data_IF_544482533745
#
_entry.id   IF_544482533745
#
_cell.length_a   1.000
_cell.length_b   1.000
_cell.length_c   1.000
_cell.angle_alpha   90.00
_cell.angle_beta   90.00
_cell.angle_gamma   90.00
#
_symmetry.space_group_name_H-M   'P 1'
#
loop_
_entity.id
_entity.type
_entity.pdbx_description
1 polymer ?
#
# COMPACT_ATOMS: atom_id res chain seq x y z
N UNK A 1 6.74 1.05 20.75
CA UNK A 1 6.95 0.89 19.12
C UNK A 1 5.80 1.05 18.69
N UNK A 2 5.82 2.21 17.68
CA UNK A 2 4.81 1.80 16.87
C UNK A 2 4.65 1.40 15.65
N UNK A 3 3.40 1.03 15.31
CA UNK A 3 3.60 0.29 13.82
C UNK A 3 3.00 1.29 12.85
N UNK A 4 3.66 0.69 11.34
CA UNK A 4 2.66 1.53 10.34
C UNK A 4 3.00 0.40 9.01
N UNK A 5 1.64 0.14 8.79
CA UNK A 5 1.16 -0.54 7.44
C UNK A 5 0.98 0.46 6.62
N UNK A 6 2.22 0.38 5.37
CA UNK A 6 2.08 0.80 3.91
C UNK A 6 1.38 -0.29 2.97
N UNK A 7 0.39 0.16 2.75
CA UNK A 7 -0.23 -0.95 1.44
C UNK A 7 -0.51 -0.20 0.03
N UNK A 8 -0.01 -1.19 -0.69
CA UNK A 8 -0.65 -0.67 -2.31
C UNK A 8 -2.09 -0.81 -2.07
N UNK A 9 -2.89 0.02 -3.01
CA UNK A 9 -4.44 -0.21 -3.26
C UNK A 9 -4.77 -1.55 -3.97
N UNK A 10 -5.36 -2.24 -4.09
CA UNK A 10 -6.15 -3.34 -4.77
C UNK A 10 -6.02 -3.37 -6.07
N UNK A 11 -5.61 -4.26 -6.97
CA UNK A 11 -6.31 -4.43 -8.56
C UNK A 11 -7.13 -3.24 -8.73
N UNK A 12 -6.47 -2.42 -9.79
CA UNK A 12 -7.32 -1.66 -10.67
C UNK A 12 -7.89 -2.36 -12.29
N UNK A 13 -9.17 -1.13 -12.30
CA UNK A 13 -8.92 -1.58 -13.97
C UNK A 13 -8.26 -0.80 -14.75
N UNK A 14 -7.31 -0.29 -14.85
CA UNK A 14 -6.13 0.27 -15.38
C UNK A 14 -5.04 -0.91 -15.06
N UNK A 15 -4.91 -1.98 -14.10
CA UNK A 15 -3.77 -2.74 -13.94
C UNK A 15 -4.43 -4.21 -14.73
N UNK A 16 -5.31 -3.89 -14.45
CA UNK A 16 -5.83 -5.17 -15.28
C UNK A 16 -6.11 -5.22 -16.62
N UNK A 17 -6.22 -4.02 -17.19
CA UNK A 17 -5.66 -3.76 -18.80
C UNK A 17 -4.97 -3.02 -19.25
N UNK A 18 -4.07 -3.33 -18.24
CA UNK A 18 -2.52 -3.07 -18.45
C UNK A 18 -2.05 -1.57 -19.49
N UNK A 19 -2.89 -0.41 -18.53
CA UNK A 19 -3.87 0.92 -19.31
C UNK A 19 -3.07 1.80 -18.13
N UNK A 20 -2.32 3.17 -17.84
CA UNK A 20 -2.41 4.15 -17.19
C UNK A 20 -3.23 5.08 -17.14
N UNK A 21 -4.95 4.25 -16.68
CA UNK A 21 -6.21 5.04 -17.01
C UNK A 21 -5.67 6.94 -15.63
N UNK A 22 -6.23 7.47 -16.15
CA UNK A 22 -6.64 9.00 -14.95
C UNK A 22 -7.56 8.60 -14.20
N UNK A 23 -6.50 9.25 -12.60
CA UNK A 23 -7.02 8.51 -11.02
C UNK A 23 -8.63 8.50 -11.49
N UNK A 24 -9.41 9.15 -11.50
CA UNK A 24 -10.78 9.30 -11.64
C UNK A 24 -11.96 8.15 -12.17
N UNK A 25 -11.01 7.58 -13.27
CA UNK A 25 -11.32 6.51 -13.94
C UNK A 25 -10.79 4.85 -13.61
N UNK A 26 -10.30 5.18 -12.33
CA UNK A 26 -9.25 3.94 -12.39
C UNK A 26 -9.98 3.37 -11.16
N UNK A 27 -10.90 2.97 -10.84
CA UNK A 27 -12.11 2.41 -9.60
C UNK A 27 -10.90 0.99 -9.62
N UNK A 28 -11.29 0.34 -8.40
CA UNK A 28 -11.17 -1.26 -8.18
C UNK A 28 -11.60 -2.35 -9.11
N UNK A 29 -11.15 -3.12 -9.72
CA UNK A 29 -11.72 -4.43 -10.56
C UNK A 29 -12.56 -5.20 -9.32
N UNK A 30 -13.23 -6.15 -9.78
CA UNK A 30 -13.79 -7.05 -8.61
C UNK A 30 -12.38 -7.75 -8.03
N UNK A 31 -11.11 -8.55 -8.83
CA UNK A 31 -10.30 -8.71 -8.02
C UNK A 31 -9.75 -7.88 -6.85
N UNK A 32 -9.48 -6.88 -7.65
CA UNK A 32 -9.26 -5.75 -6.42
C UNK A 32 -10.16 -5.33 -5.36
N UNK A 33 -11.26 -5.53 -4.92
CA UNK A 33 -12.29 -5.61 -4.39
C UNK A 33 -12.24 -6.54 -3.39
N UNK A 34 -11.83 -7.66 -4.06
CA UNK A 34 -11.93 -8.96 -3.34
C UNK A 34 -10.41 -8.74 -2.40
N UNK A 35 -9.40 -8.54 -3.07
CA UNK A 35 -8.35 -8.76 -2.61
C UNK A 35 -7.95 -7.86 -1.05
N UNK A 36 -8.74 -6.49 -1.15
CA UNK A 36 -8.76 -5.65 -0.40
C UNK A 36 -9.24 -6.14 0.74
N UNK A 37 -10.53 -6.93 0.94
CA UNK A 37 -11.57 -7.56 1.81
C UNK A 37 -10.57 -8.48 2.49
N UNK A 38 -10.16 -9.33 1.51
CA UNK A 38 -8.92 -10.00 2.07
C UNK A 38 -7.75 -9.84 3.01
N UNK A 39 -7.45 -8.70 2.34
CA UNK A 39 -6.24 -7.99 3.40
C UNK A 39 -7.25 -7.57 4.82
N UNK A 40 -8.33 -6.96 4.88
CA UNK A 40 -9.41 -6.47 5.58
C UNK A 40 -9.57 -7.96 6.83
N UNK A 41 -10.06 -9.16 6.34
CA UNK A 41 -10.32 -10.22 6.99
C UNK A 41 -9.00 -10.53 7.79
N UNK A 42 -7.53 -10.18 7.05
CA UNK A 42 -6.17 -10.69 7.48
C UNK A 42 -6.08 -9.66 8.72
N UNK A 43 -6.50 -9.29 8.63
CA UNK A 43 -5.71 -7.60 9.75
C UNK A 43 -6.80 -7.62 10.93
N UNK A 44 -8.21 -8.70 10.47
CA UNK A 44 -9.23 -8.15 11.50
C UNK A 44 -9.23 -7.67 12.50
N UNK A 45 -8.12 -8.33 13.72
CA UNK A 45 -7.95 -7.75 15.03
C UNK A 45 -6.72 -6.64 14.91
N UNK A 46 -6.54 -6.21 14.33
CA UNK A 46 -5.07 -4.91 14.12
C UNK A 46 -6.08 -3.88 14.29
N UNK A 47 -6.24 -2.92 15.40
CA UNK A 47 -7.35 -1.71 15.98
C UNK A 47 -5.66 -0.42 15.42
N UNK A 48 -6.50 0.21 14.23
CA UNK A 48 -6.06 1.03 13.71
C UNK A 48 -5.96 2.50 14.62
N UNK A 49 -5.03 3.23 15.30
CA UNK A 49 -5.55 4.71 15.70
C UNK A 49 -5.28 5.66 14.55
N UNK A 50 -4.73 5.52 13.57
CA UNK A 50 -4.71 6.40 12.50
C UNK A 50 -4.79 5.80 11.07
N UNK A 51 -5.47 6.63 9.88
CA UNK A 51 -5.78 5.69 8.79
C UNK A 51 -5.72 6.97 7.74
N UNK A 52 -4.32 6.72 6.75
CA UNK A 52 -4.08 7.48 5.77
C UNK A 52 -4.66 6.59 4.72
N UNK A 53 -5.38 7.34 3.38
CA UNK A 53 -5.50 7.03 1.83
C UNK A 53 -5.06 8.20 0.78
N UNK A 54 -4.47 8.11 0.05
CA UNK A 54 -4.61 8.67 -1.26
C UNK A 54 -5.70 9.00 -1.92
N UNK A 55 -5.84 10.21 -2.27
CA UNK A 55 -6.72 10.79 -3.20
C UNK A 55 -7.63 9.84 -4.05
N UNK A 56 -6.65 9.38 -4.72
CA UNK A 56 -7.43 8.32 -5.85
C UNK A 56 -8.67 7.08 -5.22
N UNK A 57 -9.20 7.42 -6.20
CA UNK A 57 -10.59 6.25 -6.08
C UNK A 57 -10.18 4.93 -5.51
N UNK A 58 -9.16 4.18 -6.26
CA UNK A 58 -9.00 2.98 -5.51
C UNK A 58 -8.27 2.89 -4.44
N UNK A 59 -7.79 3.82 -4.41
CA UNK A 59 -7.15 3.30 -2.69
C UNK A 59 -7.95 4.11 -1.69
N UNK A 60 -8.83 4.95 -2.07
CA UNK A 60 -9.90 4.92 -0.94
C UNK A 60 -10.91 3.91 -0.69
N UNK A 61 -11.30 3.04 -1.63
CA UNK A 61 -11.82 1.15 -2.08
C UNK A 61 -10.94 0.73 -1.03
N UNK A 62 -9.92 0.77 -1.28
CA UNK A 62 -9.15 -0.49 -1.16
C UNK A 62 -9.17 -0.13 0.57
N UNK A 63 -9.30 1.26 1.22
CA UNK A 63 -9.27 1.77 2.97
C UNK A 63 -10.01 0.99 2.89
N UNK A 64 -11.51 1.19 2.43
CA UNK A 64 -12.55 1.29 2.92
C UNK A 64 -13.27 0.00 3.10
N UNK A 65 -12.82 -1.03 2.12
CA UNK A 65 -12.57 -2.64 2.42
C UNK A 65 -11.84 -2.94 3.19
N UNK A 66 -10.61 -2.06 3.72
CA UNK A 66 -9.95 -3.01 5.16
C UNK A 66 -10.82 -2.94 6.10
N UNK A 67 -11.38 -1.63 6.69
CA UNK A 67 -11.49 -1.10 7.74
C UNK A 67 -13.09 -1.89 7.48
N UNK A 68 -14.16 -2.54 7.00
CA UNK A 68 -15.05 -3.01 6.85
C UNK A 68 -15.28 -4.31 7.38
N UNK A 69 -13.97 -5.35 7.35
CA UNK A 69 -14.00 -6.24 7.48
C UNK A 69 -13.41 -6.31 8.86
N UNK A 70 -12.75 -5.31 9.63
CA UNK A 70 -12.39 -5.08 10.94
C UNK A 70 -13.25 -5.54 12.03
N UNK A 71 -13.20 -6.27 13.20
CA UNK A 71 -13.87 -6.20 14.35
C UNK A 71 -13.90 -4.78 15.37
N UNK A 72 -12.79 -3.86 15.19
CA UNK A 72 -13.25 -2.59 15.40
C UNK A 72 -13.99 -2.15 14.49
N UNK A 73 -14.86 -1.07 15.42
CA UNK A 73 -15.70 -0.45 14.55
C UNK A 73 -15.33 1.26 14.37
N UNK A 74 -14.99 1.65 12.94
CA UNK A 74 -14.81 2.33 12.44
C UNK A 74 -15.72 3.62 11.89
N UNK A 75 -15.21 4.68 12.02
CA UNK A 75 -16.53 6.04 11.41
C UNK A 75 -15.88 6.35 9.95
N UNK A 76 -16.70 6.57 8.71
CA UNK A 76 -16.32 6.99 7.59
C UNK A 76 -14.93 8.53 7.84
N UNK A 77 -15.53 8.95 8.88
CA UNK A 77 -14.58 9.73 9.13
C UNK A 77 -12.97 9.92 9.51
N UNK A 78 -13.00 8.70 10.04
CA UNK A 78 -11.14 8.24 10.24
C UNK A 78 -10.43 8.11 9.23
N UNK A 79 -10.57 8.42 7.90
CA UNK A 79 -10.02 8.34 7.08
C UNK A 79 -9.88 9.53 6.61
N UNK A 80 -8.37 9.83 7.02
CA UNK A 80 -7.36 11.20 6.45
C UNK A 80 -6.70 11.02 4.87
N UNK A 81 -7.77 11.34 3.92
CA UNK A 81 -6.99 11.60 2.50
C UNK A 81 -5.84 12.46 2.56
N UNK A 82 -4.95 12.42 1.88
CA UNK A 82 -3.93 12.86 1.79
C UNK A 82 -3.23 13.03 0.37
N UNK A 83 -3.07 14.00 -0.25
CA UNK A 83 -2.58 14.70 -1.30
C UNK A 83 -1.40 13.98 -1.91
N UNK A 84 -0.45 14.15 -0.40
CA UNK A 84 1.05 13.60 -0.66
C UNK A 84 1.62 12.17 -0.70
N UNK A 85 0.47 11.37 -0.47
CA UNK A 85 0.75 9.74 -0.25
C UNK A 85 0.06 9.32 -1.86
N UNK A 86 -0.26 10.17 -3.04
CA UNK A 86 -0.84 10.06 -4.38
C UNK A 86 0.39 9.50 -5.07
N UNK A 87 -0.50 8.59 -6.16
CA UNK A 87 0.81 8.20 -7.22
C UNK A 87 1.69 8.92 -7.83
N UNK A 88 2.42 8.99 -8.13
CA UNK A 88 3.60 10.28 -9.49
C UNK A 88 2.80 10.21 -10.32
N UNK A 89 2.65 11.58 -10.79
CA UNK A 89 2.05 11.69 -11.85
C UNK A 89 3.26 11.35 -13.19
N UNK A 90 2.44 10.81 -13.97
CA UNK A 90 3.84 10.54 -15.21
C UNK A 90 3.75 11.44 -16.83
N UNK A 91 3.08 11.93 -16.38
CA UNK A 91 3.06 13.10 -17.81
C UNK A 91 2.13 12.71 -18.69
N UNK A 92 2.90 13.16 -20.10
CA UNK A 92 2.17 12.49 -21.32
C UNK A 92 1.89 10.80 -21.45
N UNK A 93 2.59 10.12 -20.07
CA UNK A 93 2.16 8.82 -20.46
C UNK A 93 0.78 8.55 -19.40
N UNK A 94 0.30 9.74 -18.93
CA UNK A 94 -1.40 9.43 -18.42
C UNK A 94 -2.26 9.09 -19.40
N UNK A 95 -2.86 7.52 -19.33
CA UNK A 95 -3.86 7.25 -20.20
C UNK A 95 -3.04 6.83 -21.31
N UNK A 96 -1.78 5.92 -21.24
CA UNK A 96 -1.05 5.48 -21.83
C UNK A 96 -1.02 3.97 -21.68
N UNK A 97 -1.15 3.31 -22.42
CA UNK A 97 -0.93 1.08 -21.73
C UNK A 97 0.61 1.29 -21.21
N UNK A 98 0.66 0.98 -20.37
CA UNK A 98 2.26 0.48 -19.36
C UNK A 98 3.01 0.05 -20.10
N UNK A 99 2.81 -0.33 -21.37
CA UNK A 99 4.09 -1.17 -21.90
C UNK A 99 4.45 -0.48 -22.66
N UNK A 100 3.87 0.87 -23.21
CA UNK A 100 4.54 2.32 -24.02
C UNK A 100 5.38 2.54 -22.69
N UNK A 101 4.82 3.12 -21.19
CA UNK A 101 5.87 3.36 -20.38
C UNK A 101 7.13 2.81 -20.44
N UNK A 102 6.17 1.47 -20.01
CA UNK A 102 7.68 0.14 -19.87
C UNK A 102 9.14 0.63 -20.74
N UNK A 103 8.60 0.51 -22.47
CA UNK A 103 9.40 0.72 -23.61
C UNK A 103 9.92 2.21 -23.17
N UNK A 104 9.32 3.26 -23.24
CA UNK A 104 9.90 4.21 -22.81
C UNK A 104 11.01 4.43 -21.75
N UNK A 105 10.49 3.52 -20.80
CA UNK A 105 11.42 3.92 -19.54
C UNK A 105 13.10 3.05 -19.77
N UNK A 106 12.96 1.58 -20.70
CA UNK A 106 13.84 0.82 -20.82
C UNK A 106 15.02 1.58 -22.11
N UNK A 107 14.17 2.15 -22.83
CA UNK A 107 14.72 2.62 -24.38
C UNK A 107 15.65 4.08 -24.09
N UNK A 108 15.12 4.46 -22.68
CA UNK A 108 15.85 5.65 -22.02
C UNK A 108 16.68 5.50 -21.32
N UNK A 109 17.26 4.09 -21.13
CA UNK A 109 18.53 3.44 -20.00
C UNK A 109 17.88 4.00 -18.48
N UNK A 110 16.83 4.70 -18.72
CA UNK A 110 15.97 5.26 -17.12
C UNK A 110 16.29 4.53 -16.41
N UNK A 111 16.31 5.46 -15.25
CA UNK A 111 16.24 4.98 -13.34
C UNK A 111 15.11 5.58 -13.06
N UNK A 112 15.00 5.73 -11.85
CA UNK A 112 14.35 6.36 -11.02
C UNK A 112 14.16 7.83 -10.60
N UNK A 113 15.04 8.54 -11.66
CA UNK A 113 14.96 9.73 -11.76
C UNK A 113 14.61 9.97 -13.15
N UNK A 114 14.29 9.38 -13.86
CA UNK A 114 13.14 9.56 -15.40
C UNK A 114 12.55 10.54 -15.07
N UNK A 115 12.19 11.54 -15.88
CA UNK A 115 10.84 12.14 -15.91
C UNK A 115 11.01 12.76 -17.02
N UNK A 116 9.74 12.12 -17.41
CA UNK A 116 8.81 12.64 -18.95
C UNK A 116 8.43 14.01 -18.85
N UNK A 117 7.74 14.44 -20.35
CA UNK A 117 7.28 15.58 -19.79
C UNK A 117 6.09 15.77 -19.65
N UNK A 118 5.85 17.12 -18.65
CA UNK A 118 4.95 17.07 -17.89
C UNK A 118 4.58 16.28 -16.68
N UNK A 119 5.94 14.80 -16.68
CA UNK A 119 5.86 14.29 -15.37
C UNK A 119 6.49 15.06 -13.70
N UNK A 120 5.82 14.61 -12.80
CA UNK A 120 6.31 14.97 -11.49
C UNK A 120 7.61 14.69 -11.25
N UNK A 121 8.49 15.68 -11.06
CA UNK A 121 9.82 15.15 -11.05
C UNK A 121 10.19 14.40 -9.45
N UNK A 122 11.46 13.50 -9.51
CA UNK A 122 11.77 13.10 -8.39
C UNK A 122 11.88 13.96 -6.94
N UNK A 123 12.05 15.25 -7.14
CA UNK A 123 12.76 15.97 -6.42
C UNK A 123 10.84 16.48 -5.79
N UNK A 124 10.07 16.57 -6.58
CA UNK A 124 8.44 16.93 -6.54
C UNK A 124 7.72 15.77 -5.37
N UNK A 125 8.12 15.07 -5.89
CA UNK A 125 7.93 13.64 -5.13
C UNK A 125 8.56 13.73 -3.63
N UNK A 126 9.58 13.96 -3.48
CA UNK A 126 10.40 14.06 -2.02
C UNK A 126 10.19 14.70 -1.24
N UNK A 127 9.65 16.26 -1.97
CA UNK A 127 9.14 16.93 -0.95
C UNK A 127 7.67 16.51 -0.22
N UNK A 128 7.25 16.15 -1.08
CA UNK A 128 5.55 15.80 -0.30
C UNK A 128 5.74 14.55 0.48
N UNK A 129 6.45 13.20 0.30
CA UNK A 129 6.95 12.20 0.82
C UNK A 129 7.79 13.07 2.38
N UNK A 130 8.57 14.11 2.39
CA UNK A 130 9.38 14.54 3.28
C UNK A 130 7.71 15.05 4.26
N UNK A 131 7.10 15.85 3.67
CA UNK A 131 5.71 16.12 4.23
C UNK A 131 5.26 15.38 5.03
N UNK A 132 4.62 13.88 4.67
CA UNK A 132 3.91 13.64 5.23
C UNK A 132 4.29 12.38 6.20
N UNK A 133 6.01 12.13 5.83
CA UNK A 133 6.90 11.58 6.96
C UNK A 133 6.30 11.98 8.19
N UNK A 134 7.23 13.67 8.25
CA UNK A 134 6.93 14.90 9.31
C UNK A 134 5.51 14.44 10.36
N UNK A 135 4.64 15.00 9.65
CA UNK A 135 3.13 14.51 9.87
C UNK A 135 3.27 12.79 10.52
N UNK A 136 3.66 12.26 9.97
CA UNK A 136 3.63 10.69 10.40
C UNK A 136 4.35 10.47 11.95
N UNK A 137 5.82 11.47 11.71
CA UNK A 137 6.91 11.07 13.20
C UNK A 137 6.11 12.06 13.96
N UNK A 138 5.32 13.45 13.71
CA UNK A 138 4.98 14.05 14.77
C UNK A 138 3.58 13.09 15.63
N UNK A 139 2.94 11.90 14.79
CA UNK A 139 1.95 11.52 15.46
C UNK A 139 2.42 10.34 16.23
N UNK A 140 3.72 9.86 15.66
CA UNK A 140 4.58 8.61 16.59
C UNK A 140 4.97 9.00 17.88
N UNK A 141 5.51 10.58 18.07
CA UNK A 141 6.47 11.16 18.90
C UNK A 141 4.95 11.66 19.99
N UNK A 142 3.78 11.65 19.39
CA UNK A 142 2.97 12.48 20.25
C UNK A 142 2.60 11.27 21.75
N UNK A 143 2.23 12.36 22.69
CA UNK A 143 2.05 11.43 23.67
C UNK A 143 2.30 10.28 23.89
N UNK A 144 2.06 8.98 25.41
CA UNK A 144 2.56 7.71 25.52
C UNK A 144 2.42 6.34 24.86
N UNK A 145 1.04 6.69 24.21
CA UNK A 145 0.76 5.87 23.90
C UNK A 145 1.05 4.63 22.16
N UNK A 146 1.36 3.47 22.13
CA UNK A 146 1.98 2.68 21.06
C UNK A 146 0.73 3.20 20.50
N UNK A 147 1.26 3.66 18.85
CA UNK A 147 0.25 4.00 17.32
C UNK A 147 0.59 3.12 16.22
N UNK A 148 -1.31 2.88 15.90
CA UNK A 148 -0.74 1.35 14.83
C UNK A 148 -1.40 2.22 13.43
N UNK A 149 -0.44 1.92 12.58
CA UNK A 149 -1.15 3.26 11.44
C UNK A 149 -1.38 2.72 10.28
N UNK A 150 -2.42 2.48 9.88
CA UNK A 150 -2.59 2.48 8.08
C UNK A 150 -2.33 3.28 6.72
N UNK A 151 -1.68 3.12 6.35
CA UNK A 151 -1.30 4.34 4.89
C UNK A 151 -1.69 3.06 3.39
N UNK A 152 -2.71 3.85 2.98
CA UNK A 152 -2.99 3.32 1.78
C UNK A 152 -2.47 4.03 0.45
N UNK A 153 -1.72 3.47 0.02
CA UNK A 153 -0.91 4.54 -1.41
C UNK A 153 -0.83 3.38 -2.38
N UNK A 154 0.16 3.61 -3.26
CA UNK A 154 0.53 3.05 -4.59
C UNK A 154 1.96 2.33 -4.68
N UNK A 155 2.10 1.72 -6.18
CA UNK A 155 3.44 1.11 -6.12
C UNK A 155 4.62 1.78 -6.43
N UNK A 156 4.56 2.59 -7.37
CA UNK A 156 5.57 3.59 -7.66
C UNK A 156 5.77 4.97 -6.39
N UNK A 157 4.86 5.34 -5.43
CA UNK A 157 5.50 6.46 -4.66
C UNK A 157 5.85 5.09 -3.47
N UNK A 158 5.91 4.11 -3.78
CA UNK A 158 6.37 3.15 -2.01
C UNK A 158 8.21 2.98 -2.78
N UNK A 159 8.32 2.71 -4.04
CA UNK A 159 9.33 2.68 -4.43
C UNK A 159 10.23 3.72 -3.99
N UNK A 160 9.66 5.09 -4.15
CA UNK A 160 10.56 6.60 -4.27
C UNK A 160 10.40 6.49 -2.59
N UNK A 161 9.22 6.13 -1.68
CA UNK A 161 9.38 6.35 -0.65
C UNK A 161 10.70 5.64 -0.13
N UNK A 162 10.79 4.58 -0.41
CA UNK A 162 11.69 3.44 0.33
C UNK A 162 13.41 4.16 -0.42
N UNK A 163 13.43 4.40 -1.45
CA UNK A 163 14.48 5.02 -1.95
C UNK A 163 14.73 6.66 -0.86
N UNK A 164 14.00 7.08 -1.16
CA UNK A 164 13.94 8.45 -0.04
C UNK A 164 14.23 8.31 1.21
N UNK A 165 14.08 6.97 1.81
CA UNK A 165 14.23 6.34 3.60
C UNK A 165 15.90 6.42 3.41
N UNK A 166 16.24 5.12 2.76
CA UNK A 166 17.22 4.41 2.76
C UNK A 166 18.50 5.81 2.31
N UNK A 167 18.49 6.78 1.63
CA UNK A 167 19.13 7.88 0.81
C UNK A 167 19.38 9.06 2.14
N UNK A 168 18.58 8.77 3.12
CA UNK A 168 18.68 10.00 3.96
C UNK A 168 18.75 9.37 5.51
N UNK A 169 20.30 8.50 5.24
CA UNK A 169 20.68 7.67 6.89
C UNK A 169 20.76 9.12 8.01
N UNK A 170 21.34 9.95 7.71
CA UNK A 170 21.28 10.82 8.96
C UNK A 170 20.02 11.06 9.76
N UNK A 171 18.62 11.39 8.42
CA UNK A 171 17.51 11.49 9.25
C UNK A 171 16.49 9.88 9.30
N UNK A 172 17.14 8.87 9.04
CA UNK A 172 16.66 7.51 8.84
C UNK A 172 17.43 6.12 9.18
N UNK A 173 17.27 5.32 9.87
CA UNK A 173 18.01 4.26 9.96
C UNK A 173 17.03 3.35 9.53
N UNK A 174 17.19 1.95 9.24
CA UNK A 174 16.77 0.74 8.76
C UNK A 174 17.62 -0.38 9.36
N UNK A 175 17.00 -1.18 10.42
CA UNK A 175 17.94 -2.02 11.21
C UNK A 175 18.09 -3.21 10.24
N UNK A 176 17.08 -3.45 9.66
CA UNK A 176 17.07 -5.08 9.02
C UNK A 176 16.65 -4.94 7.46
N UNK A 177 16.60 -3.93 6.56
CA UNK A 177 15.88 -3.54 5.54
C UNK A 177 17.44 -4.53 4.31
N UNK A 178 16.93 -5.31 3.79
CA UNK A 178 17.35 -5.97 2.33
C UNK A 178 17.30 -5.48 0.92
N UNK A 179 17.85 -5.61 0.15
CA UNK A 179 18.12 -5.02 -1.10
C UNK A 179 16.55 -5.72 -2.19
N UNK A 180 16.57 -6.88 -1.58
CA UNK A 180 15.38 -7.46 -2.73
C UNK A 180 14.10 -6.46 -1.71
N UNK A 181 13.97 -5.82 -0.86
CA UNK A 181 12.70 -5.72 -0.40
C UNK A 181 12.51 -4.28 -1.28
N UNK A 182 13.45 -3.72 -2.42
CA UNK A 182 13.20 -2.40 -2.80
C UNK A 182 12.98 -3.08 -4.97
N UNK A 183 11.34 -3.82 -4.76
CA UNK A 183 10.32 -3.51 -5.86
C UNK A 183 9.49 -3.21 -5.48
N UNK A 184 8.36 -3.73 -7.19
CA UNK A 184 6.96 -3.00 -6.88
C UNK A 184 6.57 -3.92 -6.04
N UNK A 185 5.54 -3.62 -5.11
CA UNK A 185 4.43 -4.46 -4.46
C UNK A 185 3.81 -4.94 -5.33
N UNK A 186 2.80 -5.60 -5.15
CA UNK A 186 2.10 -6.62 -5.70
C UNK A 186 0.75 -5.77 -5.13
N UNK A 187 -0.37 -5.55 -5.92
CA UNK A 187 -1.68 -5.11 -5.28
C UNK A 187 -2.24 -5.51 -3.68
N UNK A 188 -2.79 -4.88 -2.62
CA UNK A 188 -2.71 -5.23 -1.67
C UNK A 188 -1.14 -5.55 -0.67
N UNK A 189 -0.37 -5.63 -1.35
CA UNK A 189 0.75 -5.66 -0.68
C UNK A 189 1.05 -4.90 0.52
N UNK A 190 1.81 -5.60 1.26
CA UNK A 190 1.87 -4.28 2.52
C UNK A 190 3.28 -4.85 2.75
N UNK A 191 3.83 -3.68 3.73
CA UNK A 191 5.17 -3.53 4.33
C UNK A 191 4.45 -3.21 5.75
N UNK A 192 5.21 -3.90 6.92
CA UNK A 192 4.40 -3.54 8.52
C UNK A 192 5.85 -3.02 8.88
N UNK A 193 6.23 -1.77 9.36
CA UNK A 193 7.42 -1.15 9.79
C UNK A 193 7.50 -0.78 11.24
N UNK A 194 7.99 -1.42 11.94
CA UNK A 194 8.18 -0.75 13.61
C UNK A 194 8.99 0.23 13.49
N UNK A 195 8.44 1.60 14.66
CA UNK A 195 8.90 2.77 14.60
C UNK A 195 8.89 3.32 15.34
N UNK A 196 10.32 3.42 16.10
CA UNK A 196 10.68 4.36 17.40
C UNK A 196 9.97 5.53 17.47
N UNK A 197 10.14 6.11 18.91
CA UNK A 197 9.92 7.94 19.15
C UNK A 197 11.31 8.16 19.32
N UNK A 198 11.11 9.31 18.84
CA UNK A 198 12.70 10.44 18.62
C UNK A 198 12.66 10.83 20.37
N UNK A 199 13.85 10.18 21.26
CA UNK A 199 14.39 10.63 22.10
C UNK A 199 14.83 11.90 22.39
N UNK A 200 15.04 12.96 21.12
CA UNK A 200 15.25 13.87 20.91
C UNK A 200 15.63 14.20 19.66
N UNK A 201 16.53 15.83 19.20
CA UNK A 201 16.49 15.94 17.61
C UNK A 201 17.47 15.54 17.08
N UNK A 202 18.15 15.10 17.69
CA UNK A 202 19.48 14.85 17.09
C UNK A 202 20.08 13.47 16.36
N UNK A 203 18.94 12.09 16.81
CA UNK A 203 19.60 11.09 16.32
C UNK A 203 18.61 10.84 15.41
N UNK A 204 19.10 9.95 14.59
CA UNK A 204 17.76 9.40 13.31
C UNK A 204 16.97 8.37 13.86
N UNK A 205 15.49 8.28 13.05
CA UNK A 205 14.73 7.67 13.43
C UNK A 205 15.01 5.69 13.02
N UNK A 206 14.68 5.10 13.99
CA UNK A 206 15.24 3.78 13.91
C UNK A 206 13.87 3.18 13.44
N UNK A 207 14.18 2.48 12.36
CA UNK A 207 12.58 1.85 11.32
C UNK A 207 13.30 0.11 11.68
N UNK A 208 12.30 -0.34 11.90
CA UNK A 208 12.49 -2.23 11.96
C UNK A 208 11.29 -2.42 10.48
N UNK A 209 11.59 -3.65 9.49
CA UNK A 209 10.85 -4.10 9.08
C UNK A 209 10.17 -5.45 9.39
N UNK A 210 9.06 -5.44 9.92
CA UNK A 210 8.76 -6.75 10.30
C UNK A 210 8.12 -7.44 9.45
N UNK A 211 7.23 -6.71 8.57
CA UNK A 211 6.85 -7.88 7.03
C UNK A 211 7.26 -6.57 6.19
N UNK A 212 8.23 -7.39 4.75
CA UNK A 212 7.82 -6.95 3.19
C UNK A 212 7.62 -7.57 2.32
N UNK A 213 6.47 -7.11 1.76
CA UNK A 213 5.67 -6.92 0.93
C UNK A 213 4.33 -8.80 0.80
N UNK A 214 4.22 -8.38 2.80
CA UNK A 214 3.26 -9.53 3.14
C UNK A 214 2.08 -9.35 2.03
N UNK A 215 1.83 -10.57 2.02
CA UNK A 215 1.03 -11.02 0.68
C UNK A 215 0.12 -12.86 1.18
N UNK A 216 -0.06 -12.87 2.44
CA UNK A 216 -0.24 -14.08 2.99
C UNK A 216 -1.78 -14.29 3.02
N UNK A 217 -2.44 -12.88 2.82
CA UNK A 217 -4.06 -12.73 2.42
C UNK A 217 -4.46 -13.27 1.34
N UNK A 218 -3.64 -13.11 0.37
CA UNK A 218 -3.66 -13.53 -1.20
C UNK A 218 -3.45 -14.95 -1.75
N UNK A 219 -4.97 -15.49 -0.97
CA UNK A 219 -5.10 -16.33 -1.64
C UNK A 219 -5.98 -16.84 -2.84
N UNK A 220 -5.85 -17.49 -3.57
CA UNK A 220 -6.13 -17.87 -4.94
C UNK A 220 -7.31 -18.45 -4.75
N UNK A 221 -8.84 -17.64 -5.37
CA UNK A 221 -9.99 -18.47 -5.50
C UNK A 221 -10.14 -19.59 -5.19
N UNK A 222 -8.88 -20.72 -6.19
CA UNK A 222 -9.13 -22.03 -5.96
C UNK A 222 -8.36 -22.45 -4.70
N UNK A 223 -7.38 -21.55 -3.64
CA UNK A 223 -6.64 -22.01 -2.56
C UNK A 223 -7.91 -21.91 -1.53
N UNK A 224 -8.61 -20.51 -1.44
CA UNK A 224 -9.71 -20.01 -0.46
C UNK A 224 -11.25 -21.53 -0.79
N UNK A 225 -11.45 -22.15 -1.89
CA UNK A 225 -12.42 -23.31 -2.20
C UNK A 225 -11.50 -24.16 -1.51
N UNK A 226 -10.37 -24.65 -2.08
CA UNK A 226 -9.56 -26.00 -1.58
C UNK A 226 -9.34 -25.90 -0.26
N UNK A 227 -9.62 -24.49 0.77
CA UNK A 227 -9.43 -24.68 2.61
C UNK A 227 -10.94 -24.80 2.64
N UNK A 228 -11.79 -24.13 2.01
CA UNK A 228 -13.38 -24.53 2.58
C UNK A 228 -13.79 -25.79 2.59
N UNK A 229 -13.21 -26.85 1.56
CA UNK A 229 -13.15 -28.12 1.25
C UNK A 229 -12.75 -28.99 2.47
N UNK A 230 -11.46 -28.49 2.47
CA UNK A 230 -10.87 -29.13 4.01
C UNK A 230 -11.45 -29.22 5.07
N UNK A 231 -11.47 -27.70 5.53
CA UNK A 231 -12.45 -27.52 6.83
C UNK A 231 -14.51 -27.82 6.85
N UNK A 232 -14.46 -28.23 5.62
CA UNK A 232 -15.97 -28.72 5.34
C UNK A 232 -15.65 -30.22 5.04
N UNK A 233 -15.51 -30.72 6.41
CA UNK A 233 -15.89 -32.22 6.62
C UNK A 233 -17.25 -33.23 6.56
N UNK A 234 -17.88 -31.92 5.82
CA UNK A 234 -19.88 -32.46 5.60
C UNK A 234 -19.47 -32.32 4.15
N UNK A 235 -18.69 -32.30 2.89
CA UNK A 235 -18.81 -32.04 1.96
C UNK A 235 -20.03 -33.01 0.96
N UNK A 236 -20.45 -34.37 1.86
CA UNK A 236 -21.44 -35.33 1.39
C UNK A 236 -22.99 -34.62 1.39
N UNK A 237 -23.12 -33.44 2.84
CA UNK A 237 -24.87 -32.58 1.91
C UNK A 237 -24.94 -31.68 1.46
N UNK A 238 -23.64 -31.30 0.30
CA UNK A 238 -23.53 -30.33 -0.66
C UNK A 238 -23.61 -31.18 -2.16
N UNK A 239 -22.94 -32.47 -2.01
CA UNK A 239 -23.17 -33.19 -2.99
C UNK A 239 -25.12 -33.88 -3.48
N UNK A 240 -25.83 -33.84 -2.67
CA UNK A 240 -27.28 -34.06 -2.32
C UNK A 240 -28.28 -33.02 -2.84
N UNK A 241 -27.71 -31.62 -3.11
CA UNK A 241 -28.20 -30.26 -3.70
C UNK A 241 -28.43 -30.54 -4.83
N UNK A 242 -27.37 -31.09 -5.68
CA UNK A 242 -27.19 -30.74 -7.08
C UNK A 242 -27.80 -31.81 -7.54
N UNK A 243 -28.90 -33.07 -6.84
CA UNK A 243 -29.43 -34.13 -7.60
C UNK A 243 -30.82 -34.14 -7.35
N UNK A 244 -31.79 -32.55 -7.33
CA UNK A 244 -32.77 -32.54 -7.16
C UNK A 244 -33.16 -31.28 -8.28
#
# INVERSE_FOLDING_TARGET
>A
MSLIYFVRHGESIGNNQHENLPPEENMLSETGLFQAKQLGAHLENVVFTHVFSSPYIRAISTTQHILSESKASYRDDVIVVDSDIRERHMGIYEGKSIKVLAHAFISTGADFGWNPEGAETRQEVESRLESFLRRIGNIVDTGSEQKTILVVTHGALMIHLWCYLLERKEKYIFKNWKPEYLKVSKNTNYFLLAVEKLKGTAQPRELEVMVAHGSEHLVTQKDAFNRLVKDNKSLDSLKNCVQQ
#
